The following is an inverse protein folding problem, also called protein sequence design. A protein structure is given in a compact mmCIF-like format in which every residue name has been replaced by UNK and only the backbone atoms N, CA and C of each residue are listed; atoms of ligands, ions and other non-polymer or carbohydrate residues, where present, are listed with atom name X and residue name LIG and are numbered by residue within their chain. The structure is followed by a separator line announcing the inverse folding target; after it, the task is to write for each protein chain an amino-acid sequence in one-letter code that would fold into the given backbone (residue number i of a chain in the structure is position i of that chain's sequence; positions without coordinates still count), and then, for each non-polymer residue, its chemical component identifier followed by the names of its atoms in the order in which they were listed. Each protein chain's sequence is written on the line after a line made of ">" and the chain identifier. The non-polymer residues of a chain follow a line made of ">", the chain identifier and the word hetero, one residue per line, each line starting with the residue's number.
data_IF_993641070117
#
_entry.id   IF_993641070117
#
_cell.length_a   1.000
_cell.length_b   1.000
_cell.length_c   1.000
_cell.angle_alpha   90.00
_cell.angle_beta   90.00
_cell.angle_gamma   90.00
#
_symmetry.space_group_name_H-M   'P 1'
#
loop_
_entity.id
_entity.type
_entity.pdbx_description
1 polymer ?
#
# COMPACT_ATOMS: atom_id res chain seq x y z
N UNK A 1 -53.48 25.85 -48.50
CA UNK A 1 -52.65 24.84 -49.99
C UNK A 1 -51.64 25.30 -49.67
N UNK A 2 -50.22 24.21 -49.43
CA UNK A 2 -49.17 23.76 -49.41
C UNK A 2 -48.49 24.32 -48.72
N UNK A 3 -47.70 23.81 -47.62
CA UNK A 3 -46.76 22.54 -47.83
C UNK A 3 -46.26 22.32 -46.70
N UNK A 4 -46.27 21.35 -45.96
CA UNK A 4 -44.78 20.47 -45.21
C UNK A 4 -43.47 21.09 -45.06
N UNK A 5 -43.02 21.53 -44.12
CA UNK A 5 -41.86 21.87 -43.31
C UNK A 5 -40.74 20.63 -43.63
N UNK A 6 -39.79 20.34 -44.61
CA UNK A 6 -38.40 19.18 -44.34
C UNK A 6 -37.63 20.08 -44.28
N UNK A 7 -36.71 19.88 -43.14
CA UNK A 7 -35.35 19.76 -43.24
C UNK A 7 -35.42 18.64 -41.72
N UNK A 8 -34.94 17.73 -41.67
CA UNK A 8 -34.57 16.93 -40.15
C UNK A 8 -32.69 16.84 -40.33
N UNK A 9 -32.07 17.60 -39.56
CA UNK A 9 -30.85 18.32 -39.43
C UNK A 9 -30.55 16.46 -38.85
N UNK A 10 -29.15 15.78 -39.61
CA UNK A 10 -28.62 14.82 -38.83
C UNK A 10 -28.09 15.12 -38.00
N UNK A 11 -27.69 14.72 -36.39
CA UNK A 11 -27.38 14.99 -35.16
C UNK A 11 -26.77 13.80 -35.23
N UNK A 12 -25.35 13.94 -35.92
CA UNK A 12 -24.21 13.11 -36.03
C UNK A 12 -23.55 13.42 -34.32
N UNK A 13 -24.19 12.79 -33.55
CA UNK A 13 -23.59 12.67 -32.15
C UNK A 13 -21.96 11.90 -32.35
N UNK A 14 -21.29 12.22 -32.43
CA UNK A 14 -19.56 11.95 -32.32
C UNK A 14 -19.84 11.63 -30.53
N UNK A 15 -19.30 9.98 -30.41
CA UNK A 15 -19.21 9.65 -29.17
C UNK A 15 -17.48 9.50 -29.00
N UNK A 16 -17.02 10.94 -28.53
CA UNK A 16 -15.83 10.40 -28.18
C UNK A 16 -15.95 9.60 -26.84
N UNK A 17 -15.54 8.15 -26.62
CA UNK A 17 -15.14 6.86 -25.71
C UNK A 17 -13.79 7.72 -25.47
N UNK A 18 -13.33 8.65 -24.09
CA UNK A 18 -12.13 8.43 -23.87
C UNK A 18 -11.51 7.46 -23.09
N UNK A 19 -10.63 6.06 -23.62
CA UNK A 19 -10.48 4.93 -22.92
C UNK A 19 -9.63 5.45 -21.87
N UNK A 20 -9.75 6.08 -20.50
CA UNK A 20 -8.64 6.02 -19.70
C UNK A 20 -8.52 5.01 -19.39
N UNK A 21 -6.74 4.32 -20.08
CA UNK A 21 -5.97 3.35 -19.81
C UNK A 21 -5.57 3.56 -17.79
N UNK A 22 -6.49 2.78 -17.18
CA UNK A 22 -6.59 2.33 -16.60
C UNK A 22 -4.93 2.02 -15.94
N UNK A 23 -4.03 2.42 -16.11
CA UNK A 23 -2.64 2.12 -15.29
C UNK A 23 -2.77 1.65 -13.89
N UNK A 24 -3.55 0.53 -13.33
CA UNK A 24 -3.39 -0.47 -12.33
C UNK A 24 -1.45 -0.66 -12.24
N UNK A 25 -1.24 0.33 -11.61
CA UNK A 25 0.29 0.12 -10.85
C UNK A 25 0.10 -1.55 -10.38
N UNK A 26 0.75 -2.40 -11.03
CA UNK A 26 0.88 -3.83 -10.01
C UNK A 26 2.33 -2.88 -9.38
N UNK A 27 1.60 -2.76 -7.74
CA UNK A 27 2.08 -2.99 -6.95
C UNK A 27 2.56 -4.09 -6.61
N UNK A 28 4.20 -4.48 -6.90
CA UNK A 28 5.28 -5.69 -6.78
C UNK A 28 4.11 -5.94 -5.00
N UNK A 29 3.15 -6.94 -5.00
CA UNK A 29 2.87 -7.66 -4.16
C UNK A 29 4.25 -8.45 -3.86
N UNK A 30 5.49 -8.08 -3.26
CA UNK A 30 6.70 -8.44 -2.92
C UNK A 30 6.18 -9.07 -1.26
N UNK A 31 5.90 -10.77 -1.68
CA UNK A 31 5.07 -11.27 -0.60
C UNK A 31 6.13 -11.10 0.31
N UNK A 32 6.30 -10.05 1.34
CA UNK A 32 7.18 -10.46 2.77
C UNK A 32 6.84 -12.10 3.12
N UNK A 33 8.02 -12.61 3.43
CA UNK A 33 8.01 -13.69 4.33
C UNK A 33 7.63 -13.06 5.79
N UNK A 34 6.96 -13.68 6.28
CA UNK A 34 6.66 -12.83 7.77
C UNK A 34 7.89 -13.37 8.97
N UNK A 35 7.92 -12.67 9.65
CA UNK A 35 9.04 -12.86 10.90
C UNK A 35 8.67 -14.11 11.77
N UNK A 36 10.12 -15.41 11.52
CA UNK A 36 9.71 -16.33 12.55
C UNK A 36 10.47 -16.62 13.27
N UNK A 37 11.31 -15.58 13.38
CA UNK A 37 12.31 -15.08 15.07
C UNK A 37 12.37 -13.72 14.93
N UNK A 38 12.52 -12.88 15.64
CA UNK A 38 12.33 -11.30 16.30
C UNK A 38 13.98 -11.29 16.76
N UNK A 39 14.49 -10.06 16.86
CA UNK A 39 15.66 -9.50 17.54
C UNK A 39 15.40 -8.76 18.90
N UNK A 40 15.95 -8.99 19.86
CA UNK A 40 15.55 -7.63 20.91
C UNK A 40 16.88 -6.52 20.80
N UNK A 41 17.98 -6.40 20.06
CA UNK A 41 18.86 -5.16 19.57
C UNK A 41 18.27 -4.41 19.29
N UNK A 42 18.85 -2.54 19.32
CA UNK A 42 17.93 -1.85 18.74
C UNK A 42 18.80 -1.37 17.60
N UNK A 43 17.88 -1.09 16.78
CA UNK A 43 18.43 -0.78 15.28
C UNK A 43 19.12 0.55 14.82
N UNK A 44 20.02 0.68 14.44
CA UNK A 44 20.78 1.69 14.34
C UNK A 44 20.73 2.62 13.14
N UNK A 45 20.13 2.24 11.73
CA UNK A 45 19.36 2.55 11.15
C UNK A 45 18.10 3.62 11.18
N UNK A 46 17.51 5.10 11.07
CA UNK A 46 16.72 5.21 11.01
C UNK A 46 15.74 4.89 10.19
N UNK A 47 14.62 4.86 11.41
CA UNK A 47 13.21 4.13 11.31
C UNK A 47 12.27 5.05 10.83
N UNK A 48 11.78 4.73 9.64
CA UNK A 48 10.46 5.24 8.65
C UNK A 48 9.28 4.92 9.20
N UNK A 49 9.10 3.95 9.36
CA UNK A 49 7.98 3.13 9.66
C UNK A 49 7.80 1.84 10.36
N UNK A 50 6.50 1.37 10.49
CA UNK A 50 6.53 0.01 11.26
C UNK A 50 5.05 -0.84 11.08
N UNK A 51 5.12 -1.94 10.73
CA UNK A 51 4.08 -2.95 10.75
C UNK A 51 4.15 -3.65 12.19
N UNK A 52 2.93 -4.02 12.47
CA UNK A 52 2.70 -5.67 13.40
C UNK A 52 2.10 -6.68 12.82
N UNK A 53 3.18 -7.86 13.10
CA UNK A 53 2.82 -8.84 12.57
C UNK A 53 2.18 -9.30 14.27
N UNK A 54 1.25 -9.80 14.23
CA UNK A 54 0.23 -10.95 15.03
C UNK A 54 1.08 -12.42 14.27
N UNK A 55 1.01 -13.15 15.51
CA UNK A 55 1.61 -15.33 15.20
C UNK A 55 0.62 -15.72 14.45
N UNK A 56 0.61 -16.43 13.41
CA UNK A 56 0.37 -17.32 12.48
C UNK A 56 0.99 -18.35 11.98
N UNK A 57 0.36 -19.78 11.98
CA UNK A 57 1.69 -20.83 11.78
C UNK A 57 2.78 -20.46 12.58
N UNK A 58 4.13 -20.28 11.42
CA UNK A 58 5.53 -20.69 11.80
C UNK A 58 5.66 -18.94 12.11
N UNK A 59 4.86 -17.78 12.03
CA UNK A 59 5.30 -16.62 12.58
C UNK A 59 5.09 -16.50 13.51
N UNK A 60 5.75 -15.07 13.92
CA UNK A 60 5.65 -14.94 15.94
C UNK A 60 5.25 -13.21 15.63
N UNK A 61 5.05 -13.57 17.41
CA UNK A 61 4.35 -11.80 17.12
C UNK A 61 5.73 -10.89 17.34
N UNK A 62 5.73 -9.90 16.15
CA UNK A 62 6.62 -9.09 15.66
C UNK A 62 5.98 -7.60 15.90
N UNK A 63 7.22 -6.72 16.00
CA UNK A 63 7.06 -5.12 14.96
C UNK A 63 8.09 -4.84 14.21
N UNK A 64 7.34 -5.08 13.15
CA UNK A 64 8.29 -4.67 12.03
C UNK A 64 8.58 -3.57 11.33
N UNK A 65 9.81 -3.47 11.70
CA UNK A 65 10.03 -1.94 11.25
C UNK A 65 11.08 -2.04 10.08
N UNK A 66 11.11 -0.37 9.19
CA UNK A 66 11.04 -0.29 7.95
C UNK A 66 12.14 0.91 8.23
N UNK A 67 12.97 0.99 7.41
CA UNK A 67 14.47 1.84 7.67
C UNK A 67 14.11 2.92 6.33
N UNK A 68 14.60 4.06 6.34
CA UNK A 68 15.28 5.16 5.51
C UNK A 68 15.76 3.88 4.30
N UNK A 69 16.84 3.34 4.93
CA UNK A 69 17.10 2.53 3.82
C UNK A 69 16.43 1.54 3.14
N UNK A 70 15.49 1.02 3.56
CA UNK A 70 13.93 0.25 2.83
C UNK A 70 14.41 -1.10 3.49
N UNK A 71 15.11 -1.36 4.62
CA UNK A 71 15.19 -2.87 5.11
C UNK A 71 14.26 -2.91 5.98
N UNK A 72 13.95 -4.06 6.23
CA UNK A 72 12.98 -4.67 7.12
C UNK A 72 13.44 -5.67 7.99
N UNK A 73 13.22 -4.82 9.72
CA UNK A 73 13.58 -5.75 10.79
C UNK A 73 12.68 -6.12 11.90
N UNK A 74 12.81 -7.57 12.28
CA UNK A 74 11.80 -8.36 12.91
C UNK A 74 12.11 -8.10 14.45
N UNK A 75 11.20 -6.91 15.08
CA UNK A 75 11.89 -6.83 16.24
C UNK A 75 10.79 -7.17 17.23
N UNK A 76 11.30 -7.76 18.82
CA UNK A 76 10.78 -8.53 20.30
C UNK A 76 9.78 -7.45 19.99
N UNK A 77 8.29 -7.55 20.54
CA UNK A 77 7.26 -6.28 20.24
C UNK A 77 7.39 -6.18 22.05
N UNK A 78 7.93 -6.50 22.61
CA UNK A 78 7.63 -6.67 24.21
C UNK A 78 8.68 -5.41 24.57
N UNK A 79 9.99 -5.36 23.69
CA UNK A 79 11.06 -4.93 24.12
C UNK A 79 10.62 -3.41 24.40
N UNK A 80 11.33 -2.80 25.36
CA UNK A 80 11.10 -1.63 25.73
C UNK A 80 11.36 -0.22 24.75
N UNK A 81 12.76 -0.58 23.88
CA UNK A 81 12.57 0.61 23.27
C UNK A 81 11.79 0.04 22.06
N UNK A 82 11.79 -0.98 21.44
CA UNK A 82 10.57 -1.17 20.83
C UNK A 82 9.47 -0.16 21.25
N UNK A 83 8.75 -0.42 22.32
CA UNK A 83 7.76 -0.04 22.40
C UNK A 83 7.86 1.63 22.33
N UNK A 84 8.83 2.27 22.70
CA UNK A 84 9.08 3.99 22.64
C UNK A 84 9.29 4.12 21.56
N UNK A 85 10.10 3.25 20.68
CA UNK A 85 9.84 3.47 19.12
C UNK A 85 8.03 3.65 18.39
N UNK A 86 7.41 2.68 18.36
CA UNK A 86 6.32 2.67 18.36
C UNK A 86 5.06 3.96 18.20
N UNK A 87 5.47 4.18 19.82
CA UNK A 87 4.97 5.47 20.13
C UNK A 87 5.11 6.70 19.58
N UNK A 88 6.49 7.27 19.22
CA UNK A 88 7.13 7.94 18.41
C UNK A 88 6.16 8.41 17.08
N UNK A 89 5.74 7.29 16.33
CA UNK A 89 5.53 6.68 14.97
C UNK A 89 4.07 6.66 15.17
N UNK A 90 3.23 6.96 15.91
CA UNK A 90 1.90 6.80 16.33
C UNK A 90 1.51 8.24 16.74
#
# INVERSE_FOLDING_TARGET
>A
MTTCGTVTKSLLLLAVVVALTGQGSAADEKFYKCCTTVSREEITETIVDYMVQLRKKNCVNAIIFQTESGNLYCSKHDEPWVMTKVRQLR
#
